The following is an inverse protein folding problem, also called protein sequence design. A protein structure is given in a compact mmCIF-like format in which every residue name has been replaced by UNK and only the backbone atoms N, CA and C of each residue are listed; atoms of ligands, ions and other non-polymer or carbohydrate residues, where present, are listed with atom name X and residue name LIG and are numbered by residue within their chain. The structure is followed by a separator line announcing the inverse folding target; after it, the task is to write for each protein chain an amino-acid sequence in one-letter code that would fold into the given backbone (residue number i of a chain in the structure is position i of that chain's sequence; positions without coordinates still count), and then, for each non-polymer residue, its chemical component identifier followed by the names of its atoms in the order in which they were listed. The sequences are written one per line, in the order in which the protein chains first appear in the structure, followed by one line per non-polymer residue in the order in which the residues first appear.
data_IF_939311312102
#
_entry.id   IF_939311312102
#
_cell.length_a   1.000
_cell.length_b   1.000
_cell.length_c   1.000
_cell.angle_alpha   90.00
_cell.angle_beta   90.00
_cell.angle_gamma   90.00
#
_symmetry.space_group_name_H-M   'P 1'
#
loop_
_entity.id
_entity.type
_entity.pdbx_description
1 polymer ?
#
# COMPACT_ATOMS: atom_id res chain seq x y z
N UNK A 1 3.01 -5.21 -1.87
CA UNK A 1 4.04 -5.44 -2.98
C UNK A 1 5.53 -6.03 -2.71
N UNK A 2 6.20 -6.23 -1.57
CA UNK A 2 7.01 -6.22 -1.41
C UNK A 2 7.00 -8.29 -1.15
N UNK A 3 6.15 -8.73 -1.23
CA UNK A 3 5.43 -10.03 -1.05
C UNK A 3 5.74 -10.84 -2.70
N UNK A 4 5.96 -10.13 -3.59
CA UNK A 4 6.39 -10.62 -4.80
C UNK A 4 7.64 -10.66 -5.25
N UNK A 5 8.66 -10.41 -4.55
CA UNK A 5 10.11 -10.50 -4.88
C UNK A 5 10.25 -11.91 -4.72
N UNK A 6 11.18 -12.69 -5.67
CA UNK A 6 11.04 -13.80 -5.26
C UNK A 6 12.86 -13.81 -4.70
N UNK A 7 12.82 -14.45 -3.48
CA UNK A 7 13.87 -14.47 -3.06
C UNK A 7 15.22 -15.68 -3.30
N UNK A 8 16.09 -15.14 -4.15
CA UNK A 8 17.42 -16.33 -4.49
C UNK A 8 18.05 -17.28 -3.48
N UNK A 9 17.80 -16.64 -1.81
CA UNK A 9 18.24 -17.85 -1.12
C UNK A 9 17.29 -18.86 -0.40
N UNK A 10 16.46 -19.48 -1.24
CA UNK A 10 15.53 -20.78 -0.72
C UNK A 10 15.68 -21.12 -1.72
N UNK A 11 15.43 -22.54 -1.46
CA UNK A 11 16.07 -23.74 -3.02
C UNK A 11 14.13 -23.83 -3.19
N UNK A 12 14.08 -24.11 -4.88
CA UNK A 12 13.06 -24.03 -5.47
C UNK A 12 12.04 -24.87 -5.36
N UNK A 13 12.65 -25.96 -4.24
CA UNK A 13 11.34 -27.12 -3.84
C UNK A 13 10.42 -27.02 -2.71
N UNK A 14 10.53 -25.61 -2.20
CA UNK A 14 9.97 -25.22 -0.73
C UNK A 14 8.91 -23.92 -0.83
N UNK A 15 8.50 -23.81 -2.10
CA UNK A 15 7.83 -22.58 -3.01
C UNK A 15 6.32 -22.76 -2.20
N UNK A 16 6.20 -22.08 -1.21
CA UNK A 16 4.47 -21.77 -0.71
C UNK A 16 4.33 -20.53 -1.98
N UNK A 17 3.48 -21.01 -3.01
CA UNK A 17 2.46 -19.94 -3.22
C UNK A 17 3.09 -18.58 -3.32
N UNK A 18 3.72 -17.65 -4.44
CA UNK A 18 4.06 -16.08 -4.30
C UNK A 18 2.66 -15.44 -4.25
N UNK A 19 2.46 -14.64 -3.11
CA UNK A 19 1.27 -13.93 -3.30
C UNK A 19 1.33 -13.08 -4.11
N UNK A 20 0.82 -13.19 -5.17
CA UNK A 20 0.35 -12.22 -6.11
C UNK A 20 -0.47 -10.72 -5.58
N UNK A 21 -0.66 -9.51 -5.78
CA UNK A 21 -1.29 -9.06 -5.19
C UNK A 21 -2.68 -8.59 -6.36
N UNK A 22 -3.67 -9.52 -5.71
CA UNK A 22 -4.88 -9.36 -6.26
C UNK A 22 -5.21 -7.53 -7.20
N UNK A 23 -5.44 -7.63 -8.01
CA UNK A 23 -6.10 -6.68 -8.61
C UNK A 23 -5.87 -5.77 -9.40
N UNK A 24 -6.19 -5.19 -10.63
CA UNK A 24 -5.27 -4.49 -12.03
C UNK A 24 -5.08 -2.74 -11.24
N UNK A 25 -4.01 -2.61 -11.84
CA UNK A 25 -3.64 -0.89 -11.29
C UNK A 25 -4.59 -0.35 -12.06
N UNK A 26 -5.17 0.43 -10.97
CA UNK A 26 -6.27 1.70 -11.32
C UNK A 26 -6.35 2.33 -12.52
N UNK A 27 -6.98 3.28 -13.53
CA UNK A 27 -6.18 4.16 -14.48
C UNK A 27 -5.71 5.07 -13.83
N UNK A 28 -4.38 6.00 -14.25
CA UNK A 28 -4.47 7.47 -13.68
C UNK A 28 -4.87 8.17 -13.42
N UNK A 29 -5.97 8.08 -14.85
CA UNK A 29 -6.90 9.14 -14.98
C UNK A 29 -8.07 9.06 -14.12
N UNK A 30 -8.56 7.65 -13.70
CA UNK A 30 -9.46 7.30 -12.53
C UNK A 30 -9.00 7.53 -11.52
N UNK A 31 -8.48 8.26 -10.84
CA UNK A 31 -7.78 7.77 -9.10
C UNK A 31 -8.98 8.37 -8.08
N UNK A 32 -9.03 7.26 -7.27
CA UNK A 32 -9.76 7.09 -6.69
C UNK A 32 -9.59 8.89 -5.53
N UNK A 33 -11.32 9.38 -5.05
CA UNK A 33 -10.98 11.07 -3.99
C UNK A 33 -10.42 10.27 -2.80
N UNK A 34 -9.28 11.23 -2.89
CA UNK A 34 -9.06 10.73 -1.39
C UNK A 34 -7.28 9.65 -1.84
N UNK A 35 -6.99 9.09 -0.60
CA UNK A 35 -6.26 7.67 -0.84
C UNK A 35 -6.25 7.16 -1.82
N UNK A 36 -5.01 7.57 -3.13
CA UNK A 36 -4.68 6.49 -3.89
C UNK A 36 -4.50 5.06 -3.89
N UNK A 37 -4.39 4.51 -2.76
CA UNK A 37 -3.93 3.20 -2.26
C UNK A 37 -5.69 2.92 -1.77
N UNK A 38 -6.49 3.33 -1.69
CA UNK A 38 -8.21 2.98 -1.15
C UNK A 38 -8.47 1.71 -1.47
N UNK A 39 -8.53 1.64 -2.83
CA UNK A 39 -9.27 0.36 -3.38
C UNK A 39 -8.38 -0.91 -3.55
N UNK A 40 -6.85 -0.99 -3.27
CA UNK A 40 -5.73 -2.17 -2.64
C UNK A 40 -5.44 -2.30 -1.11
N UNK A 41 -5.65 -0.89 -0.57
CA UNK A 41 -5.19 -1.39 0.83
C UNK A 41 -6.23 -2.55 1.79
N UNK A 42 -5.55 -3.14 2.61
CA UNK A 42 -6.38 -3.83 2.88
C UNK A 42 -6.65 -3.23 4.61
N UNK A 43 -6.25 -2.26 4.84
CA UNK A 43 -6.18 -1.33 5.89
C UNK A 43 -7.28 -0.27 5.62
N UNK A 44 -7.94 -0.19 4.28
CA UNK A 44 -8.90 0.86 4.27
C UNK A 44 -10.48 1.33 5.35
N UNK A 45 -10.39 2.24 5.41
CA UNK A 45 -11.66 2.82 6.06
C UNK A 45 -12.28 4.10 5.71
N UNK A 46 -13.09 4.47 6.29
CA UNK A 46 -14.37 5.78 5.81
C UNK A 46 -12.91 7.33 5.71
N UNK A 47 -12.59 7.58 6.39
CA UNK A 47 -11.11 8.44 6.21
C UNK A 47 -10.83 8.32 5.28
N UNK A 48 -10.14 7.74 4.76
CA UNK A 48 -9.31 6.92 3.70
C UNK A 48 -10.05 7.47 2.13
N UNK A 49 -11.64 8.12 1.91
CA UNK A 49 -12.39 8.76 1.27
C UNK A 49 -11.63 10.26 0.87
N UNK A 50 -10.67 10.68 1.95
CA UNK A 50 -10.11 11.97 2.27
C UNK A 50 -8.96 12.11 1.97
N UNK A 51 -8.25 12.92 1.41
CA UNK A 51 -6.77 12.97 1.17
C UNK A 51 -6.38 13.52 2.61
N UNK A 52 -5.03 12.76 3.03
CA UNK A 52 -4.12 13.10 4.53
C UNK A 52 -3.01 14.04 3.72
N UNK A 53 -3.10 14.56 4.81
CA UNK A 53 -2.08 15.84 4.91
C UNK A 53 -0.45 14.97 4.94
N UNK A 54 0.53 15.40 4.76
CA UNK A 54 1.85 14.57 4.27
C UNK A 54 1.83 15.63 6.30
N UNK A 55 2.57 14.34 6.79
CA UNK A 55 3.00 14.41 8.02
C UNK A 55 4.68 13.39 8.16
N UNK A 56 5.20 14.09 9.20
CA UNK A 56 6.61 13.92 9.41
C UNK A 56 6.40 12.57 10.29
N UNK A 57 6.93 11.01 9.88
CA UNK A 57 6.72 10.09 11.23
C UNK A 57 8.16 9.96 11.57
N UNK A 58 9.33 10.14 10.79
CA UNK A 58 10.92 9.88 11.06
C UNK A 58 11.49 10.82 10.67
N UNK A 59 12.65 11.47 11.18
CA UNK A 59 13.65 13.16 10.54
C UNK A 59 13.77 12.33 9.10
N UNK A 60 13.35 13.03 8.17
CA UNK A 60 13.23 13.20 7.10
C UNK A 60 12.11 12.06 6.06
N UNK A 61 11.41 11.20 6.85
CA UNK A 61 10.67 10.94 6.19
C UNK A 61 9.40 10.83 6.71
N UNK A 62 8.60 10.87 5.52
CA UNK A 62 7.25 11.98 5.29
C UNK A 62 6.21 10.50 4.53
N UNK A 63 4.75 10.51 5.20
CA UNK A 63 4.08 10.05 4.95
C UNK A 63 2.41 10.72 4.68
N UNK A 64 1.19 10.28 3.72
CA UNK A 64 -0.03 10.60 3.51
C UNK A 64 -0.80 9.51 3.89
N UNK A 65 -0.66 9.20 5.09
CA UNK A 65 -1.53 7.55 5.78
C UNK A 65 -2.25 8.18 6.77
N UNK A 66 -3.71 7.77 6.69
CA UNK A 66 -4.44 8.41 7.85
C UNK A 66 -3.94 7.15 9.14
N UNK A 67 -3.24 6.07 9.24
CA UNK A 67 -3.03 5.57 10.02
C UNK A 67 -1.65 5.82 10.98
N UNK A 68 -1.14 6.55 10.46
CA UNK A 68 -0.08 7.54 11.23
C UNK A 68 -0.19 8.59 11.42
N UNK A 69 -1.56 9.34 11.26
CA UNK A 69 -1.92 10.83 11.14
C UNK A 69 -2.90 10.44 12.70
N UNK A 70 -1.87 10.76 13.80
CA UNK A 70 -2.36 10.72 15.21
C UNK A 70 -3.59 12.23 14.92
N UNK A 71 -4.32 12.36 15.38
CA UNK A 71 -4.56 13.77 16.24
C UNK A 71 -3.87 13.60 17.80
#
# INVERSE_FOLDING_TARGET
LLKSIPRLDQDHARKGKLEAIPGLVPSLLDLPPGCKFSNRCKYVFEKCGQEPPLEEVSTGHFVRCWLHIHP
#
